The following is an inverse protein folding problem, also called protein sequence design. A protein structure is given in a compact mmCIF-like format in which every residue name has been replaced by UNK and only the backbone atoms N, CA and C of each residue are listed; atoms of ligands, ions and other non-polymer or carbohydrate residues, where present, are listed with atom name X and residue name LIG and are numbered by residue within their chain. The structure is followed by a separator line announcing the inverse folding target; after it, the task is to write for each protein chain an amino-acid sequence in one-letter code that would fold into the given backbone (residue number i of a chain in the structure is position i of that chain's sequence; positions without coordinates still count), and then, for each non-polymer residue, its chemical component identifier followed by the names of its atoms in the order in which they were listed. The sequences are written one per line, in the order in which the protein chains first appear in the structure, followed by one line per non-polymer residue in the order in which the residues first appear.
data_IF_979821692126
#
_entry.id   IF_979821692126
#
_cell.length_a   1.000
_cell.length_b   1.000
_cell.length_c   1.000
_cell.angle_alpha   90.00
_cell.angle_beta   90.00
_cell.angle_gamma   90.00
#
_symmetry.space_group_name_H-M   'P 1'
#
loop_
_entity.id
_entity.type
_entity.pdbx_description
1 polymer ?
#
# COMPACT_ATOMS: atom_id res chain seq x y z
N UNK A 1 -69.07 18.92 -66.96
CA UNK A 1 -68.06 17.94 -67.27
C UNK A 1 -67.90 17.08 -66.28
N UNK A 2 -68.12 15.45 -67.03
CA UNK A 2 -68.26 13.95 -66.28
C UNK A 2 -68.55 13.85 -65.22
N UNK A 3 -69.31 12.97 -64.43
CA UNK A 3 -69.49 11.97 -64.56
C UNK A 3 -68.83 10.94 -64.08
N UNK A 4 -69.74 10.33 -62.49
CA UNK A 4 -69.73 8.86 -62.07
C UNK A 4 -68.62 8.36 -61.00
N UNK A 5 -68.76 8.31 -60.25
CA UNK A 5 -68.18 6.68 -59.47
C UNK A 5 -68.80 6.09 -58.32
N UNK A 6 -70.11 5.46 -57.97
CA UNK A 6 -70.44 3.81 -57.60
C UNK A 6 -69.42 3.61 -56.63
N UNK A 7 -70.33 3.56 -55.28
CA UNK A 7 -70.37 2.26 -54.75
C UNK A 7 -69.54 1.51 -53.67
N UNK A 8 -69.87 1.50 -52.54
CA UNK A 8 -69.63 0.45 -51.28
C UNK A 8 -68.27 0.02 -51.22
N UNK A 9 -68.11 -0.28 -50.03
CA UNK A 9 -66.90 -1.16 -49.46
C UNK A 9 -67.48 -1.19 -47.89
N UNK A 10 -68.31 -1.67 -47.55
CA UNK A 10 -68.28 -2.20 -46.31
C UNK A 10 -67.03 -3.26 -45.42
N UNK A 11 -66.59 -2.29 -44.27
CA UNK A 11 -65.60 -2.81 -43.59
C UNK A 11 -66.19 -2.99 -42.16
N UNK A 12 -66.66 -3.92 -41.69
CA UNK A 12 -66.68 -4.29 -40.15
C UNK A 12 -65.37 -4.86 -39.70
N UNK A 13 -64.41 -4.20 -39.33
CA UNK A 13 -63.56 -4.27 -38.79
C UNK A 13 -63.30 -3.63 -37.43
N UNK A 14 -63.35 -4.31 -36.16
CA UNK A 14 -62.52 -4.60 -34.83
C UNK A 14 -62.26 -3.27 -34.42
N UNK A 15 -63.32 -3.17 -33.22
CA UNK A 15 -62.66 -3.34 -31.92
C UNK A 15 -61.46 -3.24 -31.20
N UNK A 16 -60.74 -2.35 -30.70
CA UNK A 16 -59.76 -2.10 -30.03
C UNK A 16 -59.56 -0.62 -29.58
N UNK A 17 -59.74 -0.17 -28.50
CA UNK A 17 -59.49 1.20 -28.27
C UNK A 17 -58.05 1.88 -28.28
N UNK A 18 -58.22 2.59 -28.93
CA UNK A 18 -56.94 3.50 -28.91
C UNK A 18 -56.35 4.37 -27.58
N UNK A 19 -56.76 3.99 -26.62
CA UNK A 19 -56.87 4.67 -25.40
C UNK A 19 -55.62 4.78 -24.60
N UNK A 20 -54.38 4.01 -25.36
CA UNK A 20 -52.98 3.98 -24.55
C UNK A 20 -52.07 3.96 -26.14
N UNK A 21 -52.24 5.19 -26.81
CA UNK A 21 -51.44 5.75 -27.74
C UNK A 21 -50.17 6.62 -26.81
N UNK A 22 -48.91 6.11 -26.84
CA UNK A 22 -47.82 6.61 -25.43
C UNK A 22 -47.61 8.19 -25.91
N UNK A 23 -48.37 8.48 -26.48
CA UNK A 23 -48.33 10.09 -26.71
C UNK A 23 -49.00 11.48 -26.00
N UNK A 24 -49.44 11.10 -25.31
CA UNK A 24 -50.59 12.39 -24.49
C UNK A 24 -49.77 13.09 -23.46
N UNK A 25 -49.47 14.26 -24.19
CA UNK A 25 -49.06 15.58 -23.14
C UNK A 25 -50.68 15.88 -22.49
N UNK A 26 -49.49 16.03 -20.74
CA UNK A 26 -50.51 16.37 -20.10
C UNK A 26 -52.16 16.98 -20.06
N UNK A 27 -51.88 17.90 -20.81
CA UNK A 27 -52.92 18.70 -21.29
C UNK A 27 -54.47 18.30 -22.30
N UNK A 28 -53.51 17.04 -22.89
CA UNK A 28 -55.15 16.25 -23.75
C UNK A 28 -55.50 15.77 -22.95
N UNK A 29 -54.92 14.91 -22.23
CA UNK A 29 -55.31 13.67 -21.41
C UNK A 29 -56.92 13.90 -20.42
N UNK A 30 -56.71 15.25 -20.06
CA UNK A 30 -58.09 15.33 -19.43
C UNK A 30 -58.99 16.09 -20.20
N UNK A 31 -58.76 16.78 -21.56
CA UNK A 31 -59.90 16.77 -22.68
C UNK A 31 -60.49 15.43 -22.93
N UNK A 32 -59.24 14.74 -23.31
CA UNK A 32 -60.22 13.59 -23.82
C UNK A 32 -60.82 12.95 -22.62
N UNK A 33 -60.56 12.26 -21.71
CA UNK A 33 -61.79 11.91 -20.40
C UNK A 33 -62.70 13.08 -20.09
N UNK A 34 -63.18 14.33 -20.11
CA UNK A 34 -63.96 14.76 -20.59
C UNK A 34 -65.00 14.64 -21.81
N UNK A 35 -64.68 14.81 -22.81
CA UNK A 35 -65.39 14.04 -24.18
C UNK A 35 -65.56 12.70 -24.26
N UNK A 36 -65.07 12.06 -23.95
CA UNK A 36 -65.46 10.59 -23.40
C UNK A 36 -66.56 10.21 -22.32
N UNK A 37 -66.15 10.56 -21.64
CA UNK A 37 -67.09 10.91 -20.31
C UNK A 37 -68.52 11.27 -19.98
N UNK A 38 -68.04 12.31 -20.72
CA UNK A 38 -69.03 13.31 -20.50
C UNK A 38 -69.31 14.13 -19.15
N UNK A 39 -67.74 13.79 -18.33
CA UNK A 39 -67.72 14.77 -17.36
C UNK A 39 -66.56 15.73 -17.36
N UNK A 40 -66.44 16.65 -16.56
CA UNK A 40 -65.50 17.61 -16.33
C UNK A 40 -64.98 17.11 -14.82
N UNK A 41 -63.39 16.95 -14.73
CA UNK A 41 -62.70 16.72 -13.60
C UNK A 41 -62.70 17.81 -12.59
N UNK A 42 -63.46 17.68 -11.47
CA UNK A 42 -62.98 18.77 -10.14
C UNK A 42 -62.11 19.15 -10.35
N UNK A 43 -61.67 20.56 -9.85
CA UNK A 43 -60.59 20.85 -9.23
C UNK A 43 -59.71 20.56 -7.90
N UNK A 44 -58.45 20.09 -8.25
CA UNK A 44 -58.16 19.25 -7.02
C UNK A 44 -58.14 18.12 -6.78
N UNK A 45 -59.56 16.96 -7.25
CA UNK A 45 -60.01 16.05 -7.03
C UNK A 45 -58.65 15.12 -7.27
N UNK A 46 -57.64 14.90 -7.21
CA UNK A 46 -56.21 13.87 -7.37
C UNK A 46 -55.53 14.66 -6.20
N UNK A 47 -55.34 15.81 -5.80
CA UNK A 47 -54.63 16.61 -4.77
C UNK A 47 -54.27 15.70 -3.63
N UNK A 48 -55.10 14.80 -3.16
CA UNK A 48 -55.22 14.07 -1.83
C UNK A 48 -54.42 13.05 -2.17
N UNK A 49 -54.89 12.30 -3.33
CA UNK A 49 -53.95 10.62 -3.77
C UNK A 49 -52.66 11.12 -3.88
N UNK A 50 -52.03 11.85 -4.95
CA UNK A 50 -50.46 12.49 -4.94
C UNK A 50 -50.14 12.82 -3.86
N UNK A 51 -51.04 13.67 -3.31
CA UNK A 51 -50.40 13.70 -1.54
C UNK A 51 -50.19 12.35 -0.60
N UNK A 52 -50.99 12.12 -0.40
CA UNK A 52 -50.84 10.08 -0.11
C UNK A 52 -49.71 9.44 -0.79
N UNK A 53 -49.86 9.07 -2.49
CA UNK A 53 -49.07 8.49 -2.63
C UNK A 53 -47.31 9.33 -2.73
N UNK A 54 -47.13 10.62 -2.77
CA UNK A 54 -46.14 11.16 -2.46
C UNK A 54 -45.29 11.21 -0.67
N UNK A 55 -46.82 10.98 0.55
CA UNK A 55 -45.77 10.81 1.79
C UNK A 55 -45.63 9.04 2.15
N UNK A 56 -46.55 8.24 1.22
CA UNK A 56 -46.81 6.70 1.27
C UNK A 56 -45.39 6.29 0.89
N UNK A 57 -44.68 6.61 0.04
CA UNK A 57 -42.93 7.09 -0.48
C UNK A 57 -42.13 7.30 0.69
N UNK A 58 -41.63 6.08 0.83
CA UNK A 58 -39.99 6.07 1.75
C UNK A 58 -39.46 7.19 1.17
N UNK A 59 -39.66 8.41 1.65
CA UNK A 59 -37.93 9.34 1.19
C UNK A 59 -37.21 8.73 1.55
N UNK A 60 -36.49 7.88 0.92
CA UNK A 60 -35.11 8.03 0.98
C UNK A 60 -34.29 9.77 0.52
N UNK A 61 -34.50 10.24 0.74
CA UNK A 61 -33.40 11.39 1.09
C UNK A 61 -32.28 10.79 0.06
N UNK A 62 -32.34 11.32 -1.27
CA UNK A 62 -31.28 11.43 -2.40
C UNK A 62 -30.10 10.69 -2.05
N UNK A 63 -30.09 9.65 -1.34
CA UNK A 63 -28.50 8.74 -1.38
C UNK A 63 -28.40 8.42 -2.53
N UNK A 64 -28.35 9.05 -3.23
CA UNK A 64 -27.58 8.71 -5.02
C UNK A 64 -26.99 7.19 -4.69
N UNK A 65 -27.43 6.53 -5.17
CA UNK A 65 -26.93 4.60 -5.22
C UNK A 65 -25.40 4.73 -5.81
N UNK A 66 -24.53 5.10 -4.99
CA UNK A 66 -23.47 4.90 -5.37
C UNK A 66 -23.21 3.41 -5.88
N UNK A 67 -23.60 3.01 -6.87
CA UNK A 67 -22.52 1.84 -7.39
C UNK A 67 -21.19 1.94 -7.37
N UNK A 68 -20.57 2.24 -6.35
CA UNK A 68 -19.13 2.42 -5.84
C UNK A 68 -18.20 1.20 -6.66
N UNK A 69 -18.18 1.48 -8.12
CA UNK A 69 -17.34 0.93 -8.57
C UNK A 69 -16.12 1.58 -8.56
N UNK A 70 -14.71 0.97 -8.46
CA UNK A 70 -13.49 1.34 -8.05
C UNK A 70 -13.76 2.23 -9.97
N UNK A 71 -12.86 3.04 -9.64
CA UNK A 71 -12.76 3.50 -11.44
C UNK A 71 -11.67 2.83 -11.68
N UNK A 72 -11.97 2.31 -13.28
CA UNK A 72 -11.38 1.07 -13.76
C UNK A 72 -9.38 1.70 -13.88
N UNK A 73 -8.91 3.08 -13.40
CA UNK A 73 -7.62 3.57 -13.49
C UNK A 73 -7.08 3.11 -12.06
N UNK A 74 -7.88 2.76 -10.75
CA UNK A 74 -7.40 2.80 -9.41
C UNK A 74 -7.81 1.21 -9.40
N UNK A 75 -8.17 0.69 -10.10
CA UNK A 75 -8.79 -0.81 -10.10
C UNK A 75 -7.69 -1.74 -10.09
N UNK A 76 -7.10 -1.40 -11.62
CA UNK A 76 -5.68 -2.32 -11.60
C UNK A 76 -4.14 -2.65 -10.95
N UNK A 77 -3.96 -1.58 -10.43
CA UNK A 77 -2.78 -1.08 -9.66
C UNK A 77 -3.00 -1.49 -7.91
N UNK A 78 -4.45 -1.26 -7.69
CA UNK A 78 -5.02 -2.38 -6.46
C UNK A 78 -4.83 -3.40 -6.59
N UNK A 79 -5.30 -4.45 -7.47
CA UNK A 79 -5.11 -5.94 -7.73
C UNK A 79 -3.71 -6.42 -7.99
N UNK A 80 -3.04 -5.61 -9.11
CA UNK A 80 -1.49 -5.88 -8.84
C UNK A 80 -0.73 -5.47 -7.43
N UNK A 81 -1.01 -4.71 -6.04
CA UNK A 81 -0.61 -4.31 -5.35
C UNK A 81 -0.89 -5.74 -4.37
N UNK A 82 -2.14 -6.68 -4.87
CA UNK A 82 -2.50 -7.67 -3.46
C UNK A 82 -1.92 -8.93 -3.83
N UNK A 83 -1.38 -9.04 -5.10
CA UNK A 83 -1.34 -9.80 -5.76
C UNK A 83 0.90 -9.82 -5.43
N UNK A 84 1.24 -8.93 -5.45
CA UNK A 84 2.72 -8.57 -5.02
C UNK A 84 2.52 -9.10 -3.44
N UNK A 85 1.24 -8.16 -2.50
CA UNK A 85 1.28 -8.78 -1.48
C UNK A 85 1.36 -9.92 -0.88
N UNK A 86 0.59 -10.87 -1.41
CA UNK A 86 0.25 -12.16 -1.41
C UNK A 86 1.58 -12.85 -2.12
N UNK A 87 2.35 -12.65 -2.96
CA UNK A 87 3.50 -13.33 -3.20
C UNK A 87 4.44 -12.89 -2.31
N UNK A 88 4.78 -11.59 -1.99
CA UNK A 88 5.81 -11.33 -0.67
C UNK A 88 5.53 -12.63 1.01
N UNK A 89 4.18 -12.22 1.12
CA UNK A 89 3.04 -13.39 2.10
C UNK A 89 3.99 -14.91 1.97
N UNK A 90 3.35 -15.23 0.87
CA UNK A 90 4.12 -16.71 0.20
C UNK A 90 5.49 -17.08 0.26
N UNK A 91 6.37 -16.27 0.16
CA UNK A 91 7.77 -15.87 0.07
C UNK A 91 8.32 -16.23 1.50
N UNK A 92 7.76 -15.22 2.11
CA UNK A 92 7.82 -15.05 3.85
C UNK A 92 7.47 -16.18 4.64
N UNK A 93 6.47 -17.03 4.10
CA UNK A 93 5.68 -18.06 4.39
C UNK A 93 6.75 -19.71 4.74
N UNK A 94 7.38 -19.30 3.51
CA UNK A 94 7.95 -20.42 2.88
C UNK A 94 9.46 -20.56 3.41
N UNK A 95 10.29 -19.86 3.63
CA UNK A 95 11.49 -19.47 4.96
C UNK A 95 10.39 -19.29 6.76
N UNK A 96 9.15 -19.30 7.06
CA UNK A 96 9.26 -18.90 8.81
C UNK A 96 9.70 -20.45 9.07
N UNK A 97 10.58 -20.24 10.11
CA UNK A 97 10.56 -21.51 11.48
C UNK A 97 9.52 -20.86 12.03
N UNK A 98 8.66 -21.43 13.19
CA UNK A 98 8.03 -21.65 14.00
C UNK A 98 7.69 -20.48 14.00
N UNK A 99 6.74 -19.35 13.76
CA UNK A 99 5.99 -17.95 14.18
C UNK A 99 5.48 -18.08 16.30
N UNK A 100 6.48 -17.94 16.50
CA UNK A 100 6.04 -17.56 18.33
C UNK A 100 6.36 -15.71 17.96
N UNK A 101 4.82 -15.45 18.25
CA UNK A 101 4.82 -13.74 17.95
C UNK A 101 5.07 -13.32 19.43
N UNK A 102 6.36 -13.11 19.65
CA UNK A 102 6.82 -11.79 20.52
C UNK A 102 8.03 -11.14 19.37
N UNK A 103 6.66 -10.24 18.50
CA UNK A 103 7.49 -8.94 17.99
C UNK A 103 8.29 -8.01 18.94
N UNK A 104 9.63 -8.45 19.46
CA UNK A 104 10.80 -7.91 19.75
C UNK A 104 11.67 -7.26 18.73
N UNK A 105 11.23 -5.69 18.72
CA UNK A 105 11.90 -4.81 17.77
C UNK A 105 13.51 -4.60 18.38
N UNK A 106 14.10 -5.76 18.60
CA UNK A 106 15.70 -6.27 18.93
C UNK A 106 16.09 -6.26 17.79
N UNK A 107 15.62 -7.04 16.61
CA UNK A 107 16.73 -8.05 15.98
C UNK A 107 16.74 -6.94 14.53
N UNK A 108 16.04 -5.58 14.26
CA UNK A 108 16.07 -4.59 13.51
C UNK A 108 17.15 -3.91 13.85
N UNK A 109 17.16 -3.34 15.23
CA UNK A 109 17.67 -2.25 16.23
C UNK A 109 19.38 -3.09 16.05
N UNK A 110 19.31 -4.53 16.20
CA UNK A 110 20.80 -4.97 16.38
C UNK A 110 21.64 -4.84 14.99
N UNK A 111 21.11 -5.03 13.86
CA UNK A 111 21.63 -5.23 12.57
C UNK A 111 21.84 -3.46 12.30
N UNK A 112 21.65 -1.91 13.26
CA UNK A 112 21.88 -0.91 12.99
C UNK A 112 22.81 -0.49 14.25
N UNK A 113 23.18 -1.47 14.77
CA UNK A 113 23.88 -1.43 16.39
C UNK A 113 25.44 -2.07 15.82
N UNK A 114 25.48 -2.55 14.96
CA UNK A 114 26.49 -3.31 14.41
C UNK A 114 27.68 -2.51 13.69
N UNK A 115 27.53 -1.36 13.71
CA UNK A 115 28.99 -0.38 13.26
C UNK A 115 29.86 -0.61 15.24
N UNK A 116 30.74 -1.16 15.18
CA UNK A 116 31.52 -1.73 16.56
C UNK A 116 32.12 -0.12 17.18
N UNK A 117 32.62 1.00 16.05
CA UNK A 117 33.10 1.68 16.11
C UNK A 117 32.37 3.06 16.93
N UNK A 118 30.97 2.89 16.83
CA UNK A 118 30.29 4.30 17.20
C UNK A 118 29.44 3.77 18.35
N UNK A 119 29.95 4.27 19.89
CA UNK A 119 29.14 4.24 20.89
C UNK A 119 27.98 4.49 21.05
N UNK A 120 27.61 5.68 20.35
CA UNK A 120 26.77 6.82 20.47
C UNK A 120 25.06 5.85 19.85
N UNK A 121 25.42 4.98 19.09
CA UNK A 121 24.05 4.24 18.40
C UNK A 121 23.29 3.20 19.66
N UNK A 122 24.53 2.43 19.74
CA UNK A 122 24.08 1.30 20.51
C UNK A 122 24.08 1.56 22.28
N UNK A 123 24.43 3.10 22.75
CA UNK A 123 23.83 3.45 24.01
C UNK A 123 22.86 3.77 24.46
N UNK A 124 22.14 4.51 23.09
CA UNK A 124 21.03 4.91 22.85
C UNK A 124 19.83 3.72 22.86
N UNK A 125 20.28 2.25 22.36
CA UNK A 125 19.52 1.06 22.84
C UNK A 125 19.49 0.29 23.59
N UNK A 126 20.46 0.51 24.50
CA UNK A 126 20.79 -0.10 25.62
C UNK A 126 19.53 0.43 26.90
N UNK A 127 18.92 -0.69 27.33
CA UNK A 127 18.03 -0.28 28.70
C UNK A 127 18.51 0.71 29.55
N UNK A 128 18.21 1.67 30.45
CA UNK A 128 18.86 2.25 31.19
C UNK A 128 19.11 1.39 32.99
N UNK A 129 18.61 -0.21 33.06
CA UNK A 129 19.00 -0.79 33.96
C UNK A 129 20.44 -1.34 33.92
N UNK A 130 20.49 -1.36 32.14
CA UNK A 130 21.56 -2.37 31.47
C UNK A 130 22.97 -1.12 31.02
N UNK A 131 22.73 0.01 31.79
CA UNK A 131 23.88 1.07 30.90
C UNK A 131 24.88 1.03 31.53
N UNK A 132 25.26 1.09 32.90
CA UNK A 132 26.32 0.77 33.82
C UNK A 132 27.33 -0.38 33.23
N UNK A 133 26.57 -1.66 32.72
CA UNK A 133 27.32 -2.81 32.75
C UNK A 133 27.53 -2.80 31.04
N UNK A 134 27.12 -1.84 29.98
CA UNK A 134 27.32 -2.20 28.90
C UNK A 134 28.83 -0.82 28.81
N UNK A 135 28.49 0.34 29.19
CA UNK A 135 29.85 1.35 29.75
C UNK A 135 31.24 0.71 30.33
N UNK A 136 30.85 -0.11 30.88
CA UNK A 136 31.68 -0.57 31.82
C UNK A 136 32.42 -1.83 30.48
N UNK A 137 31.71 -3.01 29.82
CA UNK A 137 32.08 -3.74 28.46
C UNK A 137 32.40 -3.08 27.20
N UNK A 138 32.30 -1.86 27.04
CA UNK A 138 33.05 -1.16 26.17
C UNK A 138 34.27 -0.10 26.49
N UNK A 139 34.58 -0.28 27.91
CA UNK A 139 35.82 0.93 28.67
C UNK A 139 36.87 -0.14 28.41
N UNK A 140 36.53 -1.27 28.63
CA UNK A 140 37.49 -3.24 28.72
C UNK A 140 37.22 -2.95 27.25
N UNK A 141 36.72 -3.32 26.20
CA UNK A 141 37.03 -3.91 25.30
C UNK A 141 37.23 -2.61 23.90
N UNK A 142 36.77 -2.13 23.91
CA UNK A 142 37.13 -0.87 23.05
C UNK A 142 38.07 -0.16 23.41
N UNK A 143 37.88 0.50 24.40
CA UNK A 143 39.37 1.35 24.74
C UNK A 143 40.63 0.64 25.34
N UNK A 144 40.58 -0.53 26.48
CA UNK A 144 41.87 -0.78 26.88
C UNK A 144 42.60 -1.78 25.93
N UNK A 145 41.47 -3.21 25.69
CA UNK A 145 42.02 -4.01 24.72
C UNK A 145 42.37 -3.80 23.36
N UNK A 146 41.82 -2.63 22.63
CA UNK A 146 42.16 -2.08 21.69
C UNK A 146 43.34 -1.41 21.77
N UNK A 147 43.44 -0.38 22.71
CA UNK A 147 44.80 0.18 23.31
C UNK A 147 45.78 -1.26 23.65
N UNK A 148 45.99 -1.72 24.10
CA UNK A 148 46.56 -2.87 24.41
C UNK A 148 47.27 -3.72 23.12
N UNK A 149 46.54 -3.98 22.59
CA UNK A 149 46.63 -4.48 21.18
C UNK A 149 47.27 -4.02 20.39
N UNK A 150 47.09 -2.47 20.06
CA UNK A 150 47.74 -1.58 19.46
C UNK A 150 49.11 -1.49 19.91
N UNK A 151 49.47 -1.34 21.21
CA UNK A 151 51.09 -1.36 21.91
C UNK A 151 51.43 -2.50 21.41
N UNK A 152 50.78 -3.66 21.66
CA UNK A 152 51.54 -5.19 21.43
C UNK A 152 52.35 -5.08 20.13
N UNK A 153 51.00 -4.34 19.07
CA UNK A 153 51.56 -4.56 17.08
C UNK A 153 52.79 -3.82 17.44
N UNK A 154 52.69 -2.22 17.77
CA UNK A 154 53.71 -1.63 17.88
C UNK A 154 54.96 -2.24 18.46
N UNK A 155 54.95 -2.76 19.46
CA UNK A 155 56.24 -3.43 19.99
C UNK A 155 56.90 -4.89 19.25
N UNK A 156 55.89 -5.47 18.66
CA UNK A 156 56.11 -6.61 17.67
C UNK A 156 56.13 -5.73 16.39
N UNK A 157 56.46 -4.72 15.97
CA UNK A 157 57.17 -3.93 14.79
C UNK A 157 58.83 -3.36 15.29
N UNK A 158 58.88 -2.91 16.14
CA UNK A 158 59.80 -2.74 17.18
C UNK A 158 60.83 -3.95 17.36
N UNK A 159 60.59 -4.65 17.99
CA UNK A 159 61.57 -6.07 17.63
C UNK A 159 61.74 -7.00 16.98
N UNK A 160 60.48 -7.07 15.70
CA UNK A 160 60.94 -6.76 14.34
C UNK A 160 61.71 -6.05 13.33
N UNK A 161 61.72 -5.03 13.92
CA UNK A 161 63.05 -3.90 13.30
C UNK A 161 64.31 -3.93 13.68
N UNK A 162 64.53 -4.44 15.57
CA UNK A 162 66.09 -4.66 15.90
C UNK A 162 66.97 -5.92 15.07
N UNK A 163 65.55 -6.90 15.32
CA UNK A 163 66.49 -8.40 14.47
C UNK A 163 66.66 -8.04 13.15
N UNK A 164 65.82 -7.10 12.52
CA UNK A 164 65.96 -7.18 10.99
C UNK A 164 67.49 -6.42 10.45
N UNK A 165 67.71 -5.41 11.49
CA UNK A 165 68.78 -4.34 11.76
C UNK A 165 70.08 -5.29 11.97
N UNK A 166 69.64 -6.19 13.36
CA UNK A 166 71.24 -6.94 13.37
C UNK A 166 70.96 -8.07 12.57
N UNK A 167 70.27 -8.53 11.50
CA UNK A 167 70.58 -9.81 10.92
C UNK A 167 71.65 -8.75 9.50
N UNK A 168 70.98 -7.51 9.16
CA UNK A 168 71.98 -6.60 8.50
C UNK A 168 73.09 -6.56 8.94
N UNK A 169 73.65 -6.39 10.27
CA UNK A 169 75.15 -6.38 11.26
C UNK A 169 75.54 -7.49 11.07
N UNK A 170 75.24 -8.19 10.71
CA UNK A 170 75.24 -9.56 11.03
C UNK A 170 76.45 -9.73 9.46
N UNK A 171 75.58 -9.81 8.33
CA UNK A 171 75.83 -9.65 7.02
C UNK A 171 76.87 -9.04 6.68
N UNK A 172 76.63 -8.00 6.89
CA UNK A 172 78.04 -7.08 7.19
C UNK A 172 79.38 -7.37 7.84
N UNK A 173 79.45 -7.48 9.00
CA UNK A 173 80.59 -8.31 9.93
C UNK A 173 81.41 -9.64 8.88
N UNK A 174 79.50 -10.58 8.79
CA UNK A 174 80.54 -11.69 8.15
C UNK A 174 81.30 -11.30 6.42
N UNK A 175 80.96 -10.56 5.76
CA UNK A 175 81.48 -10.08 4.94
C UNK A 175 82.66 -9.99 5.22
N UNK A 176 82.52 -8.27 6.24
CA UNK A 176 84.13 -7.89 6.41
C UNK A 176 84.82 -8.22 7.03
N UNK A 177 84.91 -9.92 7.66
CA UNK A 177 85.17 -10.63 8.66
C UNK A 177 86.11 -12.04 7.56
N UNK A 178 85.03 -12.07 6.85
CA UNK A 178 85.44 -13.26 5.28
C UNK A 178 86.63 -12.51 4.50
N UNK A 179 86.50 -11.18 4.09
CA UNK A 179 87.18 -10.32 3.40
C UNK A 179 89.03 -10.01 3.88
N UNK A 180 88.79 -9.86 4.91
CA UNK A 180 89.55 -9.70 6.19
C UNK A 180 90.85 -11.17 6.22
N UNK A 181 89.89 -12.27 6.36
CA UNK A 181 90.64 -13.16 6.83
C UNK A 181 91.30 -13.82 5.02
N UNK A 182 90.42 -13.81 4.34
CA UNK A 182 91.22 -14.18 3.06
C UNK A 182 92.03 -13.41 2.52
N UNK A 183 92.66 -12.58 2.66
CA UNK A 183 93.75 -11.74 2.33
C UNK A 183 94.56 -11.67 3.37
#
# INVERSE_FOLDING_TARGET
MAKTSKNNKNHIEQSGNRFLKDDLHKKDLAQEHKEYLGMDIPDNYFSKSKESILNSLPFVNEQKRTVFGLKPFIAYPLAASFLILMGIFVWLQNDAPELNPKITNTEVIQSLATDSDDFLVPSLLIEDDNLEVFLDDFIVNAILVEAELSEQQLENIFINSLFVEDSLINNYIDQTLLENIVL
#
